data_IF_616983112199
#
_entry.id   IF_616983112199
#
_cell.length_a   1.000
_cell.length_b   1.000
_cell.length_c   1.000
_cell.angle_alpha   90.00
_cell.angle_beta   90.00
_cell.angle_gamma   90.00
#
_symmetry.space_group_name_H-M   'P 1'
#
loop_
_entity.id
_entity.type
_entity.pdbx_description
1 polymer ?
#
# COMPACT_ATOMS: atom_id res chain seq x y z
N UNK A 1 2.51 -21.57 -15.73
CA UNK A 1 3.55 -20.59 -15.44
C UNK A 1 4.43 -20.26 -16.40
N UNK A 2 5.15 -19.36 -17.00
CA UNK A 2 5.66 -18.93 -18.18
C UNK A 2 7.27 -19.32 -17.95
N UNK A 3 8.00 -19.33 -18.64
CA UNK A 3 9.48 -19.59 -18.36
C UNK A 3 10.06 -18.63 -17.07
N UNK A 4 9.66 -17.81 -17.99
CA UNK A 4 10.48 -16.28 -16.60
C UNK A 4 9.83 -16.28 -15.24
N UNK A 5 8.04 -16.86 -15.47
CA UNK A 5 8.41 -17.46 -13.71
C UNK A 5 8.56 -18.39 -13.34
N UNK A 6 9.47 -19.23 -13.66
CA UNK A 6 10.00 -20.51 -13.41
C UNK A 6 11.38 -20.48 -13.09
N UNK A 7 12.07 -19.35 -13.54
CA UNK A 7 13.23 -18.72 -13.72
C UNK A 7 13.29 -18.18 -11.91
N UNK A 8 12.08 -17.06 -11.80
CA UNK A 8 12.11 -16.49 -10.79
C UNK A 8 12.05 -16.78 -9.85
N UNK A 9 10.86 -18.30 -9.45
CA UNK A 9 10.79 -19.22 -8.74
C UNK A 9 12.32 -20.11 -8.35
N UNK A 10 12.60 -20.71 -9.27
CA UNK A 10 14.18 -20.61 -8.88
C UNK A 10 15.21 -19.86 -8.03
N UNK A 11 15.08 -18.62 -8.40
CA UNK A 11 16.22 -18.01 -8.09
C UNK A 11 15.94 -17.70 -6.49
N UNK A 12 14.12 -17.46 -5.88
CA UNK A 12 14.08 -17.65 -5.08
C UNK A 12 13.82 -18.30 -3.83
N UNK A 13 14.08 -19.71 -4.78
CA UNK A 13 14.24 -20.91 -3.70
C UNK A 13 16.08 -20.94 -3.34
N UNK A 14 16.93 -20.39 -4.13
CA UNK A 14 18.18 -20.75 -3.71
C UNK A 14 18.44 -19.02 -3.48
N UNK A 15 18.37 -18.58 -3.16
CA UNK A 15 18.40 -16.59 -3.18
C UNK A 15 17.70 -16.33 -1.39
N UNK A 16 16.10 -16.79 -1.44
CA UNK A 16 15.81 -16.13 -0.47
C UNK A 16 14.87 -16.82 0.75
N UNK A 17 14.27 -18.19 0.08
CA UNK A 17 13.91 -19.27 0.90
C UNK A 17 15.10 -19.74 2.37
N UNK A 18 16.61 -19.81 1.86
CA UNK A 18 17.22 -20.44 2.88
C UNK A 18 17.38 -18.77 3.74
N UNK A 19 17.42 -18.14 3.58
CA UNK A 19 17.35 -16.72 4.64
C UNK A 19 16.21 -16.64 5.50
N UNK A 20 15.24 -17.11 5.38
CA UNK A 20 13.75 -17.33 5.80
C UNK A 20 13.85 -18.84 7.14
N UNK A 21 14.56 -19.55 7.07
CA UNK A 21 14.76 -20.46 8.06
C UNK A 21 16.03 -20.11 9.19
N UNK A 22 16.63 -18.85 8.88
CA UNK A 22 17.34 -18.20 9.39
C UNK A 22 16.60 -17.44 10.63
N UNK A 23 17.54 -17.21 12.33
CA UNK A 23 16.75 -16.23 13.00
C UNK A 23 16.55 -14.85 12.31
N UNK A 24 15.14 -14.50 12.91
CA UNK A 24 15.48 -12.91 11.96
C UNK A 24 16.19 -12.34 12.22
N UNK A 25 16.84 -11.33 11.97
CA UNK A 25 17.96 -10.17 11.81
C UNK A 25 17.36 -8.88 11.18
N UNK A 26 16.48 -8.00 11.97
CA UNK A 26 15.65 -6.87 11.17
C UNK A 26 16.69 -6.09 10.74
N UNK A 27 18.05 -5.89 11.59
CA UNK A 27 18.67 -4.47 10.70
C UNK A 27 19.90 -5.55 9.23
N UNK A 28 19.84 -6.86 9.71
CA UNK A 28 20.65 -7.22 7.90
C UNK A 28 19.71 -7.01 7.38
N UNK A 29 18.16 -7.45 7.41
CA UNK A 29 17.22 -7.84 6.46
C UNK A 29 17.04 -6.14 5.91
N UNK A 30 16.97 -5.43 6.61
CA UNK A 30 16.58 -4.13 6.04
C UNK A 30 17.87 -3.58 5.33
N UNK A 31 18.92 -3.65 5.35
CA UNK A 31 20.67 -3.21 5.18
C UNK A 31 20.28 -3.83 3.85
N UNK A 32 20.11 -5.86 3.69
CA UNK A 32 20.30 -6.01 2.42
C UNK A 32 19.14 -5.71 1.48
N UNK A 33 17.90 -5.38 1.84
CA UNK A 33 16.98 -4.88 1.06
C UNK A 33 17.06 -3.62 0.59
N UNK A 34 17.21 -2.87 1.27
CA UNK A 34 17.96 -1.27 0.89
C UNK A 34 19.10 -1.58 -0.43
N UNK A 35 20.05 -2.71 -0.43
CA UNK A 35 21.22 -2.81 -1.22
C UNK A 35 20.31 -3.11 -2.73
N UNK A 36 20.03 -4.05 -2.98
CA UNK A 36 19.19 -4.94 -3.90
C UNK A 36 17.66 -4.22 -4.09
N UNK A 37 17.52 -3.24 -4.05
CA UNK A 37 16.64 -2.51 -4.78
C UNK A 37 16.67 -2.37 -6.52
N UNK A 38 15.81 -2.77 -7.08
CA UNK A 38 15.99 -2.42 -8.62
C UNK A 38 14.67 -1.08 -8.39
N UNK A 39 15.10 0.04 -8.95
CA UNK A 39 13.95 1.50 -9.41
C UNK A 39 13.91 1.17 -10.98
N UNK A 40 12.77 1.20 -10.69
CA UNK A 40 12.03 1.27 -12.25
C UNK A 40 12.46 2.99 -12.90
N UNK A 41 12.52 3.22 -13.83
CA UNK A 41 12.11 4.30 -14.06
C UNK A 41 10.52 4.97 -14.16
N UNK A 42 10.74 6.63 -13.67
CA UNK A 42 9.20 6.97 -13.51
C UNK A 42 8.63 6.44 -15.36
N UNK A 43 7.79 6.45 -15.44
CA UNK A 43 6.81 6.18 -16.54
C UNK A 43 6.41 7.68 -17.36
N UNK A 44 6.46 7.22 -18.43
CA UNK A 44 6.42 8.99 -19.38
C UNK A 44 5.20 9.21 -19.26
N UNK A 45 4.66 10.40 -19.02
CA UNK A 45 4.01 11.34 -18.71
C UNK A 45 3.52 11.18 -17.20
N UNK A 46 4.26 10.53 -16.31
CA UNK A 46 4.25 10.08 -14.23
C UNK A 46 5.13 10.97 -14.00
N UNK A 47 4.90 11.55 -12.83
CA UNK A 47 6.16 12.36 -11.38
C UNK A 47 6.30 11.38 -10.64
N UNK A 48 7.26 11.29 -9.95
CA UNK A 48 7.65 10.66 -8.94
C UNK A 48 7.45 11.88 -7.65
N UNK A 49 6.77 12.02 -6.85
CA UNK A 49 7.18 12.81 -5.58
C UNK A 49 7.46 12.43 -4.08
N UNK A 50 8.93 12.20 -4.08
CA UNK A 50 8.98 11.59 -2.50
C UNK A 50 9.15 12.51 -1.59
N UNK A 51 8.45 12.48 -0.37
CA UNK A 51 8.29 13.15 0.68
C UNK A 51 8.29 12.14 2.12
N UNK A 52 9.52 11.61 2.65
CA UNK A 52 9.82 11.46 4.04
C UNK A 52 10.08 12.45 5.13
N UNK A 53 8.81 11.56 6.14
CA UNK A 53 9.51 12.28 7.29
C UNK A 53 11.17 12.94 7.43
N UNK A 54 11.47 14.18 7.69
CA UNK A 54 12.98 13.98 8.57
C UNK A 54 13.02 13.54 9.88
N UNK A 55 14.09 12.51 10.43
CA UNK A 55 14.56 11.56 11.37
C UNK A 55 14.23 12.83 12.47
N UNK A 56 14.15 12.59 14.03
CA UNK A 56 13.78 13.14 14.85
C UNK A 56 13.09 14.82 14.75
N UNK A 57 11.73 14.82 13.44
CA UNK A 57 10.92 15.81 13.39
C UNK A 57 9.54 15.16 14.27
N UNK A 58 8.79 16.61 15.07
CA UNK A 58 8.52 16.36 15.79
C UNK A 58 6.74 15.80 14.89
N UNK A 59 5.69 14.89 15.60
CA UNK A 59 4.27 14.37 15.04
C UNK A 59 4.01 15.88 15.33
N UNK A 60 3.21 16.10 14.18
CA UNK A 60 2.59 17.33 13.88
C UNK A 60 1.33 16.85 13.36
N UNK A 61 0.19 17.40 13.86
CA UNK A 61 -1.12 16.93 13.01
C UNK A 61 -1.36 17.31 11.85
N UNK A 62 -0.33 18.26 11.26
CA UNK A 62 -0.60 19.04 9.98
C UNK A 62 0.75 18.52 9.32
N UNK A 63 1.70 17.45 9.58
CA UNK A 63 3.13 17.00 9.02
C UNK A 63 2.31 16.35 7.41
N UNK A 64 2.99 16.41 6.42
CA UNK A 64 2.95 16.00 5.10
C UNK A 64 3.17 14.54 5.55
N UNK A 65 2.15 13.87 4.58
CA UNK A 65 2.44 11.91 4.96
C UNK A 65 3.83 11.56 4.51
N UNK A 66 4.60 10.25 5.05
CA UNK A 66 5.55 10.12 4.44
C UNK A 66 5.12 8.85 3.75
N UNK A 67 6.24 9.29 2.56
CA UNK A 67 5.46 8.00 1.31
C UNK A 67 6.20 8.76 -0.31
N UNK A 68 5.44 8.15 -1.06
CA UNK A 68 5.85 8.57 -2.71
C UNK A 68 4.35 8.32 -3.06
N UNK A 69 4.43 9.73 -3.73
CA UNK A 69 3.05 9.86 -4.44
C UNK A 69 3.95 9.83 -6.17
N UNK A 70 3.11 8.96 -7.05
CA UNK A 70 3.16 8.68 -8.00
C UNK A 70 1.67 9.26 -8.99
N UNK A 71 2.29 10.36 -10.01
CA UNK A 71 0.88 11.33 -10.06
C UNK A 71 0.94 11.28 -11.71
N UNK A 72 -0.39 11.27 -11.98
CA UNK A 72 0.00 11.60 -13.51
C UNK A 72 -0.19 12.80 -14.11
N UNK A 73 0.47 13.27 -15.22
CA UNK A 73 0.43 14.18 -15.56
C UNK A 73 -1.16 14.70 -15.91
N UNK A 74 -1.21 15.87 -16.05
CA UNK A 74 -2.85 16.40 -15.89
C UNK A 74 -3.99 16.02 -14.83
N UNK A 75 -3.55 15.05 -13.65
CA UNK A 75 -4.19 14.31 -13.01
C UNK A 75 -5.18 13.26 -13.16
N UNK A 76 -5.22 12.50 -12.27
CA UNK A 76 -5.91 11.39 -12.24
C UNK A 76 -7.26 11.53 -11.73
N UNK A 77 -8.91 10.62 -12.50
CA UNK A 77 -9.90 10.19 -12.06
C UNK A 77 -9.77 9.44 -10.01
N UNK A 78 -8.86 8.81 -10.45
CA UNK A 78 -9.00 8.05 -9.26
C UNK A 78 -7.61 7.73 -8.31
N UNK A 79 -7.33 7.82 -7.28
CA UNK A 79 -6.53 7.92 -6.05
C UNK A 79 -6.31 6.35 -5.46
N UNK A 80 -5.48 5.58 -5.73
CA UNK A 80 -5.06 4.36 -4.47
C UNK A 80 -3.79 4.94 -3.49
N UNK A 81 -4.20 4.43 -2.49
CA UNK A 81 -3.89 3.86 -1.13
C UNK A 81 -2.81 2.78 -1.46
N UNK A 82 -1.66 3.15 -1.37
CA UNK A 82 -1.16 1.78 -1.56
C UNK A 82 -0.34 1.72 -0.03
N UNK A 83 -0.48 0.09 0.71
CA UNK A 83 0.57 0.01 1.68
C UNK A 83 1.15 -1.30 1.20
N UNK A 84 2.70 -1.49 1.46
CA UNK A 84 3.71 -2.05 1.19
C UNK A 84 3.99 -3.66 1.97
N UNK A 85 4.21 -4.81 1.26
CA UNK A 85 4.98 -5.73 2.07
C UNK A 85 6.14 -5.63 2.46
N UNK A 86 6.07 -6.65 3.42
CA UNK A 86 7.46 -6.81 3.84
C UNK A 86 6.97 -7.10 5.68
N UNK A 87 6.52 -7.85 5.70
CA UNK A 87 6.00 -8.74 7.63
C UNK A 87 6.09 -7.41 8.27
N UNK A 88 5.43 -6.14 8.44
CA UNK A 88 5.23 -5.15 8.87
C UNK A 88 6.91 -4.76 9.73
N UNK A 89 8.02 -5.20 9.33
CA UNK A 89 9.37 -5.18 9.51
C UNK A 89 10.59 -4.56 8.96
N UNK A 90 10.11 -4.47 7.36
CA UNK A 90 10.94 -4.40 6.70
C UNK A 90 10.43 -4.32 5.31
N UNK A 91 11.05 -3.77 4.12
CA UNK A 91 10.72 -3.37 2.90
C UNK A 91 10.22 -1.43 3.35
N UNK A 92 9.62 -1.13 2.11
CA UNK A 92 9.31 0.56 2.00
C UNK A 92 8.88 0.67 0.41
N UNK A 93 7.79 1.89 0.58
CA UNK A 93 7.54 2.59 -0.76
C UNK A 93 8.79 2.19 -2.10
N UNK A 94 10.26 2.20 -1.91
CA UNK A 94 10.69 2.32 -3.02
C UNK A 94 11.16 0.44 -3.91
N UNK A 95 10.85 0.11 -2.38
CA UNK A 95 11.19 -1.13 -2.67
C UNK A 95 9.77 -1.97 -3.55
N UNK A 96 8.74 -1.56 -3.51
CA UNK A 96 7.41 -1.57 -3.85
C UNK A 96 7.17 -0.83 -5.38
N UNK A 97 7.75 0.37 -5.92
CA UNK A 97 7.80 1.44 -7.17
C UNK A 97 7.36 0.53 -8.52
N UNK A 98 7.92 -0.91 -8.58
CA UNK A 98 7.47 -1.48 -9.48
C UNK A 98 6.16 -2.21 -9.76
N UNK A 99 5.62 -2.80 -8.39
CA UNK A 99 3.80 -3.04 -8.37
C UNK A 99 3.38 -1.66 -8.66
N UNK A 100 3.87 -0.39 -7.74
CA UNK A 100 3.04 0.73 -7.32
C UNK A 100 3.36 1.51 -9.05
N UNK A 101 3.97 1.49 -9.66
CA UNK A 101 4.09 2.34 -11.07
C UNK A 101 2.96 1.50 -12.25
N UNK A 102 3.05 -0.07 -11.74
CA UNK A 102 2.74 -0.65 -12.79
C UNK A 102 0.75 -0.63 -12.62
N UNK A 103 0.55 -0.46 -11.40
CA UNK A 103 -0.75 -0.25 -10.90
C UNK A 103 -2.00 1.27 -11.42
N UNK A 104 -0.56 1.77 -10.83
CA UNK A 104 -0.93 3.41 -10.92
C UNK A 104 -1.35 3.82 -12.89
N UNK A 105 -0.22 3.35 -13.38
CA UNK A 105 -0.27 3.43 -14.86
C UNK A 105 -1.82 2.97 -15.43
N UNK A 106 -1.80 1.51 -14.95
CA UNK A 106 -2.73 0.80 -15.72
C UNK A 106 -4.49 0.78 -15.25
N UNK A 107 -4.41 1.88 -14.33
CA UNK A 107 -5.60 2.02 -13.41
C UNK A 107 -5.81 3.32 -14.09
N UNK A 108 -5.11 4.25 -14.32
CA UNK A 108 -4.95 5.78 -14.63
C UNK A 108 -5.63 6.12 -13.16
N UNK A 109 -4.38 6.39 -12.06
CA UNK A 109 -5.24 6.54 -10.95
C UNK A 109 -3.47 7.22 -10.36
N UNK A 110 -4.12 8.35 -9.54
CA UNK A 110 -2.82 8.68 -8.64
C UNK A 110 -2.60 7.87 -7.63
N UNK A 111 -1.51 7.63 -7.37
CA UNK A 111 -0.79 6.58 -5.92
C UNK A 111 -0.38 7.13 -4.75
N UNK A 112 -0.23 6.79 -3.91
CA UNK A 112 0.47 7.34 -2.86
C UNK A 112 0.96 5.75 -1.87
N UNK A 113 2.01 5.65 -2.29
CA UNK A 113 2.44 4.70 -1.40
C UNK A 113 3.08 5.19 -0.16
N UNK A 114 2.92 4.66 0.66
CA UNK A 114 2.31 5.10 2.52
C UNK A 114 3.93 4.59 2.96
N UNK A 115 4.99 5.30 3.61
CA UNK A 115 5.55 4.96 4.37
C UNK A 115 5.58 4.52 5.75
N UNK A 116 4.87 3.81 5.77
CA UNK A 116 4.10 3.34 7.74
C UNK A 116 5.37 3.26 8.03
N UNK A 117 4.73 3.34 9.86
CA UNK A 117 6.24 2.99 10.74
C UNK A 117 5.73 1.42 10.97
N UNK A 118 7.28 1.14 11.40
CA UNK A 118 7.88 -0.87 11.20
C UNK A 118 7.98 -0.85 12.42
N UNK A 119 7.83 -2.29 12.96
CA UNK A 119 8.03 -3.51 13.83
C UNK A 119 9.40 -3.40 13.70
N UNK A 120 10.58 -3.67 14.76
CA UNK A 120 9.78 -3.82 15.93
C UNK A 120 9.91 -2.61 16.54
N UNK A 121 10.14 -1.39 16.45
CA UNK A 121 10.47 0.35 16.93
C UNK A 121 9.36 1.03 17.16
N UNK A 122 8.11 0.15 16.53
CA UNK A 122 6.70 0.63 16.46
C UNK A 122 6.16 -0.66 16.27
N UNK A 123 5.52 -1.09 17.06
CA UNK A 123 4.70 -2.20 16.89
C UNK A 123 3.07 -2.32 16.55
N UNK A 124 2.44 -3.22 16.39
CA UNK A 124 0.39 -2.79 16.74
C UNK A 124 0.58 -1.91 17.65
N UNK A 125 -0.63 -1.04 17.78
CA UNK A 125 -1.37 -0.80 16.41
C UNK A 125 -0.41 0.10 15.20
N UNK A 126 0.48 1.12 15.57
CA UNK A 126 1.34 2.06 14.93
C UNK A 126 1.25 2.22 13.54
N UNK A 127 1.38 0.64 12.29
CA UNK A 127 1.09 0.97 10.87
C UNK A 127 -0.51 0.60 10.73
N UNK A 128 -1.30 0.58 11.42
CA UNK A 128 -3.02 0.71 11.54
C UNK A 128 -3.08 2.24 11.37
N UNK A 129 -2.90 2.58 12.74
CA UNK A 129 -2.66 4.28 12.47
C UNK A 129 -2.56 5.01 11.66
N UNK A 130 -1.37 4.76 11.03
CA UNK A 130 -0.30 5.42 9.91
C UNK A 130 -1.28 5.21 8.59
N UNK A 131 -2.05 4.13 8.40
CA UNK A 131 -2.56 4.06 7.64
C UNK A 131 -3.84 4.59 7.37
N UNK A 132 -4.71 4.91 8.64
CA UNK A 132 -5.85 5.78 8.74
C UNK A 132 -5.66 6.73 9.00
N UNK A 133 -4.88 7.42 9.39
CA UNK A 133 -4.65 8.67 9.13
C UNK A 133 -4.24 9.33 8.03
N UNK A 134 -3.06 8.68 7.00
CA UNK A 134 -3.19 8.36 5.38
C UNK A 134 -4.87 8.68 4.59
N UNK A 135 -5.45 7.48 4.97
CA UNK A 135 -6.67 7.55 4.14
C UNK A 135 -7.58 8.45 4.22
N UNK A 136 -7.81 9.32 5.68
CA UNK A 136 -8.34 10.58 6.41
C UNK A 136 -8.02 11.63 5.93
N UNK A 137 -6.96 11.84 5.39
CA UNK A 137 -6.02 12.92 4.70
C UNK A 137 -5.83 12.91 3.41
N UNK A 138 -6.21 11.98 2.45
CA UNK A 138 -6.31 12.20 1.45
C UNK A 138 -8.22 12.43 1.16
N UNK A 139 -8.92 11.91 1.87
CA UNK A 139 -10.21 12.46 2.10
C UNK A 139 -10.19 14.18 2.57
N UNK A 140 -9.72 14.70 3.08
CA UNK A 140 -9.51 15.79 3.81
C UNK A 140 -8.81 16.65 2.86
N UNK A 141 -7.95 16.34 2.11
CA UNK A 141 -7.13 16.83 0.87
C UNK A 141 -8.02 16.75 -0.39
N UNK A 142 -9.82 16.21 -0.54
CA UNK A 142 -10.61 16.21 -1.51
C UNK A 142 -10.26 15.55 -2.43
N UNK A 143 -10.07 13.61 -2.41
CA UNK A 143 -10.16 12.79 -2.82
C UNK A 143 -11.70 12.11 -2.42
N UNK A 144 -12.50 12.14 -3.35
CA UNK A 144 -13.96 11.47 -2.74
C UNK A 144 -13.84 9.93 -2.90
N UNK A 145 -14.21 9.41 -1.44
CA UNK A 145 -13.97 8.09 -1.41
C UNK A 145 -14.49 7.02 -2.41
N UNK A 146 -15.72 7.40 -3.41
CA UNK A 146 -15.97 6.85 -4.32
C UNK A 146 -14.54 6.44 -5.41
N UNK A 147 -13.53 8.04 -5.33
CA UNK A 147 -12.38 7.74 -6.42
C UNK A 147 -11.46 6.85 -5.72
N UNK A 148 -11.25 6.72 -4.10
CA UNK A 148 -10.21 5.73 -3.40
C UNK A 148 -10.39 3.89 -3.55
N UNK A 149 -9.35 3.85 -3.61
CA UNK A 149 -8.75 2.28 -3.25
C UNK A 149 -8.13 1.83 -2.46
N UNK A 150 -7.80 1.19 -1.54
CA UNK A 150 -6.64 0.82 -0.63
C UNK A 150 -6.39 -0.69 -1.55
N UNK A 151 -4.89 -0.65 -1.51
CA UNK A 151 -4.09 -1.82 -2.79
C UNK A 151 -2.92 -2.14 -1.26
N UNK A 152 -2.84 -3.17 -1.35
CA UNK A 152 -1.53 -3.61 -0.37
C UNK A 152 -0.90 -5.52 -0.89
N UNK A 153 0.17 -5.47 -0.04
CA UNK A 153 0.50 -7.24 -0.75
C UNK A 153 0.90 -7.24 0.52
N UNK A 154 0.77 -8.79 0.39
CA UNK A 154 1.56 -9.54 2.07
C UNK A 154 0.94 -8.66 3.11
N UNK A 155 2.09 -8.27 4.23
CA UNK A 155 1.78 -7.87 5.42
C UNK A 155 0.79 -6.44 5.01
N UNK A 156 1.00 -5.86 4.31
CA UNK A 156 0.41 -4.51 3.48
C UNK A 156 -0.85 -5.24 3.08
N UNK A 157 -1.05 -6.08 2.45
CA UNK A 157 -2.30 -6.88 1.85
C UNK A 157 -3.57 -6.67 3.17
N UNK A 158 -2.63 -7.48 4.47
CA UNK A 158 -3.82 -7.41 5.64
C UNK A 158 -3.61 -6.20 6.38
N UNK A 159 -2.78 -5.37 6.30
CA UNK A 159 -3.27 -3.99 6.88
C UNK A 159 -4.31 -3.33 6.23
N UNK A 160 -4.26 -3.09 4.80
CA UNK A 160 -5.16 -3.23 3.84
C UNK A 160 -6.94 -3.37 4.34
N UNK A 161 -7.03 -4.45 4.85
CA UNK A 161 -8.08 -5.53 4.98
C UNK A 161 -8.22 -4.69 6.16
N UNK A 162 -7.32 -4.80 7.52
CA UNK A 162 -7.38 -4.36 8.89
C UNK A 162 -7.89 -2.49 9.00
N UNK A 163 -7.62 -1.84 7.89
CA UNK A 163 -7.71 -0.52 7.59
C UNK A 163 -9.43 -0.56 7.26
N UNK A 164 -9.59 -1.10 6.12
CA UNK A 164 -10.94 -1.20 5.90
C UNK A 164 -12.13 -1.63 7.00
N UNK A 165 -11.72 -2.48 7.92
CA UNK A 165 -12.42 -2.88 9.42
C UNK A 165 -12.43 -1.95 10.28
N UNK A 166 -11.50 -1.37 10.03
CA UNK A 166 -11.32 0.10 11.64
C UNK A 166 -11.96 1.35 10.87
N UNK A 167 -12.19 1.32 9.52
CA UNK A 167 -12.77 2.41 8.89
C UNK A 167 -14.10 2.63 8.96
N UNK A 168 -14.68 1.10 8.60
CA UNK A 168 -16.29 0.99 8.93
C UNK A 168 -16.73 1.37 10.41
N UNK A 169 -15.63 0.41 11.33
CA UNK A 169 -16.25 0.61 12.85
C UNK A 169 -16.20 2.15 13.99
N UNK A 170 -15.44 3.05 12.91
CA UNK A 170 -15.23 4.43 12.81
C UNK A 170 -16.63 5.32 12.60
N UNK A 171 -16.96 4.45 11.86
CA UNK A 171 -18.25 5.45 10.61
C UNK A 171 -17.64 5.98 9.79
N UNK A 172 -16.04 6.05 9.33
CA UNK A 172 -15.81 6.66 8.27
C UNK A 172 -15.96 6.14 7.12
N UNK A 173 -16.21 7.26 5.70
CA UNK A 173 -16.55 6.84 4.50
C UNK A 173 -15.44 5.52 3.99
N UNK A 174 -16.06 4.93 3.44
CA UNK A 174 -15.91 3.89 2.81
C UNK A 174 -14.86 3.88 1.61
N UNK A 175 -13.45 3.50 1.21
CA UNK A 175 -13.31 3.65 0.22
C UNK A 175 -13.94 2.54 -1.67
N UNK A 176 -14.12 3.10 -2.57
CA UNK A 176 -14.58 2.21 -3.34
C UNK A 176 -14.86 0.76 -3.60
N UNK A 177 -13.22 0.65 -3.48
CA UNK A 177 -12.75 -1.00 -3.03
C UNK A 177 -11.33 -1.71 -2.84
N UNK A 178 -11.05 -2.83 -2.52
CA UNK A 178 -9.59 -2.75 -2.14
C UNK A 178 -9.13 -3.76 -3.32
N UNK A 179 -7.76 -3.91 -3.25
CA UNK A 179 -6.88 -4.39 -3.85
C UNK A 179 -5.86 -5.97 -3.10
N UNK A 180 -5.71 -6.81 -2.94
CA UNK A 180 -4.66 -7.22 -1.72
C UNK A 180 -4.23 -8.72 -3.04
N UNK A 181 -2.79 -8.39 -2.26
CA UNK A 181 -1.94 -9.59 -3.56
C UNK A 181 -1.40 -9.78 -2.42
N UNK A 182 -1.51 -11.30 -1.95
CA UNK A 182 -1.14 -12.65 -1.33
C UNK A 182 -1.26 -12.27 -0.01
N UNK A 183 -2.27 -11.32 1.00
CA UNK A 183 -2.52 -10.96 2.19
C UNK A 183 -2.32 -11.88 3.17
N UNK A 184 -1.59 -11.06 4.09
CA UNK A 184 -1.37 -11.75 5.69
C UNK A 184 -1.93 -11.41 6.42
N UNK A 185 -3.22 -11.83 6.90
CA UNK A 185 -4.38 -11.80 7.91
C UNK A 185 -4.45 -12.43 8.88
N UNK A 186 -3.70 -13.36 9.18
CA UNK A 186 -3.69 -14.53 10.10
C UNK A 186 -2.32 -14.78 10.76
N UNK A 187 -2.14 -13.57 12.20
CA UNK A 187 -0.85 -13.60 12.37
C UNK A 187 -0.77 -14.60 13.69
N UNK A 188 -1.73 -15.37 14.04
CA UNK A 188 -1.91 -16.61 14.70
C UNK A 188 -0.94 -17.99 13.78
N UNK A 189 -1.16 -18.14 12.75
CA UNK A 189 -0.59 -18.47 11.89
C UNK A 189 -1.60 -19.79 11.40
N UNK A 190 -2.76 -20.53 11.94
CA UNK A 190 -3.52 -21.25 11.79
C UNK A 190 -3.95 -21.85 10.38
N UNK A 191 -3.57 -21.48 9.22
CA UNK A 191 -3.76 -21.95 7.80
C UNK A 191 -3.22 -23.14 7.69
N UNK A 192 -3.97 -24.27 7.33
CA UNK A 192 -3.23 -25.48 6.86
C UNK A 192 -2.12 -25.36 5.81
N UNK A 193 -2.76 -24.63 4.78
CA UNK A 193 -1.28 -24.17 3.44
C UNK A 193 0.11 -23.89 4.20
N UNK A 194 0.32 -23.03 5.35
CA UNK A 194 1.66 -22.94 5.99
C UNK A 194 2.20 -24.01 6.12
N UNK A 195 1.64 -25.80 6.32
CA UNK A 195 2.35 -26.73 6.81
C UNK A 195 2.17 -27.38 5.44
N UNK A 196 1.20 -27.17 4.50
CA UNK A 196 0.92 -27.81 3.31
C UNK A 196 1.82 -27.66 2.20
N UNK A 197 2.34 -26.35 2.06
CA UNK A 197 3.16 -25.52 0.93
C UNK A 197 4.27 -25.31 1.42
N UNK A 198 4.55 -26.06 2.79
CA UNK A 198 6.31 -25.88 3.31
C UNK A 198 7.31 -26.33 2.48
N UNK A 199 8.10 -26.24 1.49
CA UNK A 199 8.84 -26.75 0.83
C UNK A 199 8.81 -26.58 -0.99
N UNK A 200 7.23 -26.24 -0.82
CA UNK A 200 6.88 -25.73 -1.86
C UNK A 200 6.43 -24.21 -2.36
N UNK A 201 6.45 -24.15 -1.87
CA UNK A 201 6.59 -22.45 -1.39
C UNK A 201 7.65 -22.04 -2.16
N UNK A 202 7.78 -21.21 -3.49
CA UNK A 202 9.37 -20.78 -3.93
C UNK A 202 10.42 -19.76 -2.53
N UNK A 203 9.38 -18.47 -1.86
CA UNK A 203 9.76 -17.74 -1.09
C UNK A 203 10.08 -17.60 0.52
N UNK A 204 8.89 -18.66 1.13
CA UNK A 204 9.14 -18.77 2.77
C UNK A 204 9.06 -20.31 3.17
N UNK A 205 9.54 -20.33 4.18
CA UNK A 205 9.31 -21.44 4.93
C UNK A 205 7.78 -21.56 5.38
N UNK A 206 7.52 -22.11 6.24
CA UNK A 206 5.95 -22.22 7.18
C UNK A 206 5.95 -21.68 8.43
N UNK A 207 7.13 -21.44 9.02
CA UNK A 207 7.57 -21.59 10.57
C UNK A 207 7.75 -19.92 10.56
N UNK A 208 7.89 -19.34 9.44
CA UNK A 208 8.70 -18.23 9.65
C UNK A 208 7.63 -17.05 9.89
N UNK A 209 6.26 -17.43 9.61
CA UNK A 209 5.12 -16.19 9.86
C UNK A 209 5.06 -16.49 11.76
N UNK A 210 5.10 -17.79 12.20
CA UNK A 210 4.91 -17.56 13.55
C UNK A 210 6.61 -17.08 14.41
N UNK A 211 7.54 -17.03 13.82
CA UNK A 211 8.58 -16.35 14.24
C UNK A 211 8.41 -14.23 13.78
N UNK A 212 7.89 -14.05 12.71
CA UNK A 212 7.46 -12.22 12.47
C UNK A 212 6.36 -11.85 13.18
N UNK A 213 5.33 -13.04 13.33
CA UNK A 213 4.13 -11.93 13.96
C UNK A 213 4.20 -11.62 15.56
N UNK A 214 5.41 -12.05 16.55
CA UNK A 214 5.34 -11.57 17.66
C UNK A 214 6.29 -10.38 17.88
N UNK A 215 7.01 -9.61 16.50
CA UNK A 215 7.47 -8.42 16.42
C UNK A 215 6.47 -7.08 16.10
N UNK A 216 5.51 -7.69 15.10
CA UNK A 216 4.45 -6.52 14.93
C UNK A 216 3.51 -6.78 16.12
N UNK A 217 3.26 -7.80 16.65
CA UNK A 217 2.25 -7.75 17.55
C UNK A 217 2.20 -7.32 18.78
N UNK A 218 3.68 -7.11 19.04
CA UNK A 218 3.95 -6.54 20.74
C UNK A 218 3.76 -7.41 22.12
N UNK A 219 2.44 -7.01 22.46
CA UNK A 219 1.73 -7.17 23.52
C UNK A 219 0.51 -7.47 22.86
N UNK A 220 -0.25 -7.28 22.11
CA UNK A 220 -1.14 -7.80 21.34
C UNK A 220 -1.84 -9.43 21.53
N UNK A 221 -3.09 -9.74 21.03
CA UNK A 221 -3.16 -10.86 20.35
C UNK A 221 -2.94 -11.11 19.23
N UNK A 222 -2.56 -12.45 18.80
CA UNK A 222 -2.43 -12.83 17.64
C UNK A 222 -3.91 -12.81 16.87
N UNK A 223 -5.12 -12.77 17.33
CA UNK A 223 -6.21 -13.06 17.26
C UNK A 223 -7.26 -11.73 17.05
N UNK A 224 -6.29 -10.55 17.53
CA UNK A 224 -6.99 -9.19 17.40
C UNK A 224 -7.29 -9.00 15.71
N UNK A 225 -8.87 -8.15 15.66
CA UNK A 225 -9.51 -8.15 14.67
C UNK A 225 -8.76 -7.19 13.70
N UNK A 226 -7.99 -6.26 14.18
CA UNK A 226 -7.51 -4.67 13.66
C UNK A 226 -5.45 -5.29 13.34
N UNK A 227 -5.45 -6.26 14.08
CA UNK A 227 -4.29 -6.98 13.78
C UNK A 227 -4.00 -7.85 12.95
N UNK A 228 -4.93 -9.28 12.77
CA UNK A 228 -5.52 -9.94 11.91
C UNK A 228 -6.90 -10.29 11.61
N UNK A 229 -7.01 -9.35 10.51
CA UNK A 229 -8.48 -9.16 9.82
C UNK A 229 -9.32 -10.37 9.40
N UNK A 230 -8.50 -11.35 9.36
CA UNK A 230 -9.25 -12.99 9.02
C UNK A 230 -10.50 -12.69 10.23
N UNK A 231 -10.11 -12.45 11.82
CA UNK A 231 -11.07 -12.79 12.64
C UNK A 231 -12.00 -11.60 12.85
N UNK A 232 -11.65 -10.49 12.03
CA UNK A 232 -13.06 -9.54 12.21
C UNK A 232 -14.09 -10.00 11.90
N UNK A 233 -15.29 -9.50 11.52
CA UNK A 233 -16.45 -9.07 11.27
C UNK A 233 -16.17 -8.13 9.65
N UNK A 234 -16.77 -8.66 8.82
CA UNK A 234 -16.35 -8.39 7.09
C UNK A 234 -17.71 -8.11 6.71
N UNK A 235 -18.97 -7.91 7.44
CA UNK A 235 -20.01 -6.96 6.78
C UNK A 235 -19.87 -5.72 6.57
N UNK A 236 -20.62 -5.18 5.45
CA UNK A 236 -20.16 -3.61 5.48
C UNK A 236 -19.03 -2.85 4.74
N UNK A 237 -18.26 -3.95 4.50
CA UNK A 237 -17.00 -4.24 3.64
C UNK A 237 -17.63 -3.77 1.71
N UNK A 238 -16.65 -2.81 1.33
CA UNK A 238 -16.69 -2.79 0.16
C UNK A 238 -15.94 -3.66 -0.82
N UNK A 239 -16.23 -3.74 -2.21
CA UNK A 239 -15.47 -4.90 -2.80
C UNK A 239 -14.41 -4.94 -2.93
N UNK A 240 -13.76 -6.28 -2.84
CA UNK A 240 -12.35 -6.80 -2.45
C UNK A 240 -11.82 -7.88 -3.91
N UNK A 241 -10.78 -7.64 -4.51
CA UNK A 241 -10.13 -8.74 -5.35
C UNK A 241 -8.61 -8.56 -4.95
N UNK A 242 -8.57 -10.20 -4.86
CA UNK A 242 -7.90 -10.55 -4.06
C UNK A 242 -7.17 -12.06 -4.99
N UNK A 243 -5.65 -11.64 -5.02
CA UNK A 243 -5.27 -12.87 -5.34
C UNK A 243 -4.03 -13.46 -5.01
N UNK A 244 -3.28 -14.92 -5.24
CA UNK A 244 -2.69 -15.69 -4.06
C UNK A 244 -2.11 -16.78 -5.22
N UNK A 245 -0.77 -16.67 -5.08
CA UNK A 245 -0.13 -18.56 -5.96
C UNK A 245 -1.13 -19.72 -4.85
N UNK A 246 -0.72 -20.76 -5.65
CA UNK A 246 -1.31 -21.75 -5.08
C UNK A 246 -0.54 -22.77 -3.94
N UNK A 247 1.05 -22.52 -4.52
CA UNK A 247 1.81 -23.00 -3.46
C UNK A 247 2.39 -22.28 -2.41
N UNK A 248 1.89 -21.02 -2.08
CA UNK A 248 2.28 -19.83 -1.30
C UNK A 248 1.75 -20.71 0.30
N UNK A 249 2.94 -20.38 1.02
CA UNK A 249 2.27 -20.65 2.37
C UNK A 249 0.83 -19.98 3.11
N UNK A 250 0.76 -18.73 2.70
CA UNK A 250 -0.03 -18.02 2.75
C UNK A 250 -1.82 -18.59 2.21
N UNK A 251 -1.70 -19.05 1.61
CA UNK A 251 -2.74 -19.42 0.25
C UNK A 251 -3.88 -19.50 1.09
N UNK A 252 -4.07 -20.42 2.37
CA UNK A 252 -5.13 -20.43 3.10
C UNK A 252 -5.62 -18.56 3.99
N UNK A 253 -4.67 -17.36 4.19
CA UNK A 253 -5.40 -16.22 4.52
C UNK A 253 -6.53 -15.78 3.50
N UNK A 254 -5.61 -16.07 2.06
CA UNK A 254 -6.84 -15.43 0.65
C UNK A 254 -7.84 -16.30 0.80
N UNK A 255 -8.07 -17.55 1.14
CA UNK A 255 -8.87 -18.52 0.83
C UNK A 255 -10.15 -18.08 1.74
N UNK A 256 -9.46 -17.66 3.08
CA UNK A 256 -10.40 -18.05 4.45
C UNK A 256 -11.07 -16.55 4.54
N UNK A 257 -10.33 -15.64 3.84
CA UNK A 257 -10.90 -14.02 4.34
C UNK A 257 -11.68 -14.19 2.65
N UNK A 258 -12.08 -14.71 1.18
CA UNK A 258 -12.76 -14.55 0.47
C UNK A 258 -13.91 -15.46 0.47
N UNK A 259 -13.42 -16.49 1.42
CA UNK A 259 -15.18 -17.70 1.90
C UNK A 259 -15.96 -16.31 3.10
N UNK A 260 -15.24 -16.19 3.93
CA UNK A 260 -15.49 -15.08 5.12
C UNK A 260 -16.35 -13.81 4.36
N UNK A 261 -15.79 -12.73 3.86
CA UNK A 261 -16.27 -11.83 2.86
C UNK A 261 -17.35 -12.53 2.30
N UNK A 262 -17.61 -13.11 1.22
CA UNK A 262 -18.66 -14.09 0.71
C UNK A 262 -19.65 -14.02 1.63
N UNK A 263 -19.57 -14.77 2.27
CA UNK A 263 -20.59 -14.78 3.55
C UNK A 263 -20.98 -13.77 4.46
N UNK A 264 -20.81 -13.24 4.38
CA UNK A 264 -20.61 -11.10 4.86
C UNK A 264 -21.51 -10.60 3.98
N UNK A 265 -21.71 -11.00 2.90
CA UNK A 265 -22.42 -10.28 1.28
C UNK A 265 -21.29 -9.26 0.75
N UNK A 266 -20.10 -9.35 1.13
CA UNK A 266 -19.26 -9.09 0.64
C UNK A 266 -18.79 -9.16 -1.18
N UNK A 267 -18.96 -8.25 -2.07
CA UNK A 267 -18.64 -8.69 -3.28
C UNK A 267 -16.94 -9.19 -3.59
N UNK A 268 -16.40 -10.34 -3.70
CA UNK A 268 -15.03 -10.73 -3.91
C UNK A 268 -14.74 -11.10 -4.90
N UNK A 269 -14.20 -10.54 -6.00
CA UNK A 269 -13.45 -11.21 -6.97
C UNK A 269 -12.00 -12.04 -6.69
N UNK A 270 -11.83 -13.56 -6.89
CA UNK A 270 -10.34 -13.62 -5.96
C UNK A 270 -10.19 -14.93 -7.06
N UNK A 271 -8.98 -14.66 -7.25
CA UNK A 271 -8.33 -15.62 -8.39
C UNK A 271 -6.75 -16.42 -7.57
N UNK A 272 -6.62 -17.88 -7.96
CA UNK A 272 -5.61 -18.55 -7.39
C UNK A 272 -5.04 -19.36 -8.70
N UNK A 273 -3.59 -18.21 -8.61
CA UNK A 273 -3.02 -18.85 -9.88
C UNK A 273 -1.92 -19.59 -9.16
N UNK A 274 -1.92 -20.73 -10.38
CA UNK A 274 -1.17 -21.99 -10.51
C UNK A 274 0.53 -21.73 -10.13
N UNK A 275 0.98 -22.40 -9.01
CA UNK A 275 2.64 -22.40 -9.21
C UNK A 275 3.28 -21.35 -9.02
N UNK A 276 2.45 -20.28 -8.92
CA UNK A 276 3.21 -18.85 -9.01
C UNK A 276 3.80 -18.31 -7.18
N UNK A 277 5.05 -17.30 -7.53
CA UNK A 277 5.40 -17.29 -5.94
C UNK A 277 4.69 -16.18 -5.32
N UNK A 278 5.18 -15.93 -4.06
CA UNK A 278 3.94 -14.81 -3.00
C UNK A 278 4.46 -13.28 -3.76
N UNK A 279 3.34 -12.64 -4.22
CA UNK A 279 3.27 -11.12 -4.32
C UNK A 279 3.70 -11.29 -5.87
N UNK A 280 3.61 -12.25 -6.86
CA UNK A 280 4.33 -12.23 -7.73
C UNK A 280 3.64 -10.99 -8.90
N UNK A 281 3.06 -10.14 -8.80
CA UNK A 281 2.89 -8.85 -9.26
C UNK A 281 3.76 -7.98 -9.08
N UNK A 282 4.55 -7.86 -8.51
CA UNK A 282 5.66 -7.40 -8.08
C UNK A 282 6.89 -7.33 -9.22
N UNK A 283 7.20 -8.73 -9.76
CA UNK A 283 7.86 -8.91 -11.13
C UNK A 283 6.86 -8.58 -12.37
N UNK A 284 5.96 -7.14 -12.32
CA UNK A 284 5.42 -7.24 -13.30
C UNK A 284 6.49 -6.99 -14.67
N UNK A 285 7.60 -6.17 -14.49
CA UNK A 285 8.90 -5.48 -15.28
C UNK A 285 8.79 -7.07 -16.31
N UNK A 286 9.06 -8.30 -15.97
CA UNK A 286 9.90 -9.67 -15.95
C UNK A 286 9.08 -10.88 -16.38
N UNK A 287 7.83 -10.07 -15.90
CA UNK A 287 6.83 -11.21 -15.64
C UNK A 287 5.43 -11.44 -16.15
N UNK A 288 5.13 -12.03 -17.52
CA UNK A 288 3.77 -11.85 -18.10
C UNK A 288 2.32 -12.40 -17.12
N UNK A 289 2.93 -13.48 -16.21
CA UNK A 289 1.71 -13.66 -15.74
C UNK A 289 0.98 -12.38 -14.36
N UNK A 290 2.57 -11.52 -14.07
CA UNK A 290 1.96 -10.23 -13.04
C UNK A 290 1.47 -9.01 -13.81
N UNK A 291 2.22 -9.16 -15.30
CA UNK A 291 1.34 -7.82 -16.03
C UNK A 291 -0.09 -8.24 -15.94
N UNK A 292 -0.72 -9.42 -16.12
CA UNK A 292 -1.82 -10.02 -16.37
C UNK A 292 -2.85 -9.62 -15.04
N UNK A 293 -1.99 -9.87 -13.69
CA UNK A 293 -2.56 -9.76 -12.67
C UNK A 293 -2.73 -8.33 -12.62
N UNK A 294 -1.34 -7.48 -13.04
CA UNK A 294 -1.73 -6.04 -12.79
C UNK A 294 -2.47 -5.45 -13.79
N UNK A 295 -3.18 -6.14 -14.80
CA UNK A 295 -4.36 -5.59 -15.76
C UNK A 295 -5.55 -5.51 -15.24
N UNK A 296 -5.76 -7.13 -14.69
CA UNK A 296 -6.95 -7.23 -14.10
C UNK A 296 -6.93 -6.41 -12.55
N UNK A 297 -6.66 -6.05 -11.65
CA UNK A 297 -6.69 -5.02 -10.65
C UNK A 297 -6.79 -3.84 -11.59
N UNK A 298 -6.11 -3.18 -12.49
CA UNK A 298 -6.24 -1.93 -12.72
C UNK A 298 -7.91 -2.09 -13.49
N UNK A 299 -8.32 -3.20 -13.70
CA UNK A 299 -9.59 -3.03 -14.53
C UNK A 299 -10.53 -3.11 -13.29
N UNK A 300 -10.93 -4.19 -12.12
CA UNK A 300 -11.17 -4.00 -11.08
C UNK A 300 -11.47 -2.55 -10.43
N UNK A 301 -10.01 -1.95 -10.18
CA UNK A 301 -9.76 -0.28 -10.00
C UNK A 301 -10.87 0.54 -10.76
N UNK A 302 -10.69 0.43 -11.94
CA UNK A 302 -11.88 1.20 -13.33
C UNK A 302 -12.86 0.74 -12.94
N UNK A 303 -13.67 -0.61 -12.30
CA UNK A 303 -15.31 -0.43 -12.02
C UNK A 303 -15.41 -0.14 -10.82
N UNK A 304 -14.67 -0.46 -9.72
CA UNK A 304 -15.41 0.17 -8.77
C UNK A 304 -15.42 1.09 -8.54
N UNK A 305 -14.67 2.36 -8.86
CA UNK A 305 -14.41 3.57 -8.98
C UNK A 305 -15.24 4.70 -10.03
N UNK A 306 -16.15 5.56 -9.52
CA UNK A 306 -16.53 6.01 -10.28
C UNK A 306 -16.34 7.37 -10.75
N UNK A 307 -15.70 7.32 -11.98
CA UNK A 307 -15.25 8.59 -12.37
C UNK A 307 -15.50 10.17 -12.30
N UNK A 308 -15.43 10.99 -11.21
CA UNK A 308 -16.22 12.40 -10.92
C UNK A 308 -15.58 13.44 -11.75
N UNK A 309 -16.45 13.36 -13.00
CA UNK A 309 -16.17 14.40 -13.54
C UNK A 309 -16.17 15.88 -13.66
N UNK A 310 -16.98 16.04 -12.09
CA UNK A 310 -16.82 17.51 -11.30
C UNK A 310 -15.51 17.59 -10.41
N UNK A 311 -14.39 16.62 -10.43
CA UNK A 311 -13.44 16.93 -9.77
C UNK A 311 -12.57 17.81 -10.74
N UNK A 312 -12.53 17.14 -11.69
CA UNK A 312 -11.73 17.48 -13.58
C UNK A 312 -11.66 19.14 -13.40
N UNK A 313 -12.48 19.75 -13.12
CA UNK A 313 -13.00 21.24 -13.53
C UNK A 313 -12.43 22.25 -11.88
N UNK A 314 -12.50 21.49 -10.81
CA UNK A 314 -11.77 22.34 -9.75
C UNK A 314 -10.21 22.07 -9.49
N UNK A 315 -9.66 20.73 -10.01
CA UNK A 315 -8.15 20.96 -10.21
C UNK A 315 -7.41 21.84 -10.68
N UNK A 316 -8.44 22.04 -12.29
CA UNK A 316 -7.43 22.87 -13.09
C UNK A 316 -7.82 23.80 -12.53
N UNK A 317 -8.62 24.90 -11.99
CA UNK A 317 -8.63 26.04 -11.04
C UNK A 317 -7.45 26.18 -10.12
N UNK A 318 -7.15 25.31 -9.25
CA UNK A 318 -6.05 25.45 -8.39
C UNK A 318 -4.77 25.14 -9.06
N UNK A 319 -4.36 24.62 -9.72
CA UNK A 319 -3.00 24.52 -10.62
C UNK A 319 -2.72 25.85 -11.70
N UNK A 320 -3.51 26.68 -11.37
CA UNK A 320 -3.51 28.02 -12.24
C UNK A 320 -2.77 29.02 -10.91
N UNK A 321 -3.12 29.25 -9.66
CA UNK A 321 -2.83 29.71 -8.95
C UNK A 321 -1.06 29.48 -8.41
N UNK A 322 -0.17 29.78 -9.29
CA UNK A 322 1.22 29.88 -9.07
C UNK A 322 1.11 30.83 -8.16
N UNK A 323 2.58 30.49 -6.62
CA UNK A 323 2.48 31.41 -5.89
C UNK A 323 3.71 32.75 -6.45
N UNK A 324 2.56 34.03 -6.44
CA UNK A 324 3.30 35.33 -7.52
C UNK A 324 2.35 35.64 -7.94
N UNK A 325 1.66 37.31 -7.09
CA UNK A 325 1.83 38.31 -7.39
C UNK A 325 1.45 39.41 -6.24
N UNK A 326 1.16 39.00 -5.48
CA UNK A 326 0.88 39.70 -3.46
C UNK A 326 1.86 40.08 -2.90
N UNK A 327 3.50 39.55 -3.66
CA UNK A 327 4.59 40.11 -2.42
C UNK A 327 5.27 41.65 -3.11
N UNK A 328 4.54 42.04 -4.22
CA UNK A 328 5.25 43.60 -4.91
C UNK A 328 4.48 44.36 -4.62
N UNK A 329 3.29 44.55 -4.23
CA UNK A 329 2.46 45.71 -4.10
C UNK A 329 2.53 46.02 -2.99
N UNK A 330 2.84 45.61 -1.50
CA UNK A 330 3.52 46.27 -0.20
C UNK A 330 4.81 46.21 -0.21
N UNK A 331 4.89 46.37 -0.91
CA UNK A 331 7.06 47.33 -0.70
C UNK A 331 6.96 48.17 -1.16
N UNK A 332 5.83 49.04 -2.27
CA UNK A 332 6.16 50.40 -3.00
C UNK A 332 4.77 50.88 -2.44
N UNK A 333 4.26 50.40 -1.36
CA UNK A 333 3.42 51.75 -0.54
C UNK A 333 3.71 51.93 0.60
N UNK A 334 5.24 51.14 1.31
CA UNK A 334 5.75 51.50 2.46
C UNK A 334 6.90 52.74 2.45
N UNK A 335 7.64 52.75 0.87
CA UNK A 335 8.18 53.53 0.28
C UNK A 335 7.73 55.09 0.51
N UNK A 336 6.62 55.48 0.39
CA UNK A 336 5.71 56.66 -0.05
C UNK A 336 5.26 57.53 1.02
N UNK A 337 5.30 56.84 1.85
CA UNK A 337 4.58 57.30 3.26
C UNK A 337 5.72 58.28 4.14
N UNK A 338 7.29 57.69 4.59
CA UNK A 338 8.21 58.71 4.68
C UNK A 338 9.36 59.92 4.48
N UNK A 339 8.50 60.50 3.17
CA UNK A 339 8.72 61.88 2.60
C UNK A 339 7.64 62.89 3.27
N UNK A 340 7.55 63.57 4.43
CA UNK A 340 6.92 64.97 4.58
C UNK A 340 6.89 64.69 6.29
N UNK A 341 7.11 65.56 6.94
CA UNK A 341 7.78 66.69 7.42
C UNK A 341 9.16 66.85 8.57
N UNK A 342 9.57 68.53 7.38
CA UNK A 342 10.34 69.02 8.74
C UNK A 342 9.87 70.24 9.01
N UNK A 343 9.63 70.34 10.57
CA UNK A 343 9.45 71.86 11.66
C UNK A 343 10.52 72.49 11.31
N UNK A 344 10.19 73.88 11.08
CA UNK A 344 11.22 75.51 11.56
C UNK A 344 11.36 75.13 13.09
#
# INVERSE_FOLDING_TARGET
MSLQGRLICWFLRRRFLPATREPIDVARVRAQTAKRVWLPPVPKGWQLREQYRVAGAPDAANAPLSGEWIVREGGAPRTILYLHGGGYYFCSPKTHRAIAFGLATRAEADLFSLDYRLAPEHPFPAALDDALAAYRRLLADGAPAQSLVIAGDSAGGGLALATLVALRDAGDPLPAGAVLYSPWTDLAATGASIHENDGRDPMFCGDVFARIAPLYLGTASATDPYASPLYADLHGLPPLFMLAGSTETLLDDTRRVAQRARAAGVSVACGIERDLPHVWPIYAPFMPEARRALDDSADFVKRVTTADDSARSQRSVHGQMGPGSDAQSNAQRAAQSSATSIPS
#
